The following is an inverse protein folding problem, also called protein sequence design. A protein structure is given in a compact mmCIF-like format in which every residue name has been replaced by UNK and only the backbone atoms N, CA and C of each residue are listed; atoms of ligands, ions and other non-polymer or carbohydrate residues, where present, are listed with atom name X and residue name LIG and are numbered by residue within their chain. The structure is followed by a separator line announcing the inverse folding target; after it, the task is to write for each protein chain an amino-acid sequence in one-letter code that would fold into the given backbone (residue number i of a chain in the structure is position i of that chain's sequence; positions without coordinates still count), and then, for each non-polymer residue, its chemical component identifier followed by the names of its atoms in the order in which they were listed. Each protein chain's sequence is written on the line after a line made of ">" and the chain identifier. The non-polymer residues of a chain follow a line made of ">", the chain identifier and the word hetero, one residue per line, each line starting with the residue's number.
data_IF_194734841755
#
_entry.id   IF_194734841755
#
_cell.length_a   1.000
_cell.length_b   1.000
_cell.length_c   1.000
_cell.angle_alpha   90.00
_cell.angle_beta   90.00
_cell.angle_gamma   90.00
#
_symmetry.space_group_name_H-M   'P 1'
#
loop_
_entity.id
_entity.type
_entity.pdbx_description
1 polymer ?
#
# COMPACT_ATOMS: atom_id res chain seq x y z
N UNK A 1 -2.14 4.02 17.24
CA UNK A 1 -2.61 4.44 15.49
C UNK A 1 -1.85 3.42 14.95
N UNK A 2 -2.36 3.05 14.31
CA UNK A 2 -1.64 2.00 13.07
C UNK A 2 -0.89 3.40 11.41
N UNK A 3 -0.19 3.13 11.44
CA UNK A 3 0.30 3.42 10.27
C UNK A 3 0.55 2.61 9.28
N UNK A 4 0.48 3.33 8.03
CA UNK A 4 0.60 2.21 6.25
C UNK A 4 1.71 3.01 5.60
N UNK A 5 2.11 2.37 5.10
CA UNK A 5 3.36 3.00 4.17
C UNK A 5 2.85 2.37 2.55
N UNK A 6 2.59 3.45 2.57
CA UNK A 6 2.02 3.75 0.71
C UNK A 6 3.17 4.00 -0.09
N UNK A 7 3.26 2.66 -1.36
CA UNK A 7 3.75 2.62 -1.97
C UNK A 7 3.29 2.32 -4.23
N UNK A 8 3.53 3.33 -4.40
CA UNK A 8 3.18 3.33 -6.30
C UNK A 8 4.08 2.69 -6.91
N UNK A 9 3.41 1.64 -7.80
CA UNK A 9 4.26 1.20 -8.66
C UNK A 9 4.96 2.18 -10.27
N UNK A 10 6.31 1.72 -10.00
CA UNK A 10 6.67 2.89 -11.44
C UNK A 10 6.51 2.51 -13.10
N UNK A 11 6.22 0.93 -12.38
CA UNK A 11 5.28 0.87 -13.83
C UNK A 11 4.42 0.44 -14.45
N UNK A 12 3.34 0.54 -13.57
CA UNK A 12 2.31 1.11 -13.59
C UNK A 12 1.81 1.73 -12.72
N UNK A 13 1.73 3.57 -13.10
CA UNK A 13 1.49 4.53 -11.85
C UNK A 13 0.05 4.47 -12.03
N UNK A 14 -0.79 4.29 -11.90
CA UNK A 14 -1.98 4.29 -11.48
C UNK A 14 -2.44 3.05 -10.38
N UNK A 15 -1.27 1.96 -9.89
CA UNK A 15 -1.24 1.29 -9.03
C UNK A 15 -0.42 1.61 -8.11
N UNK A 16 -1.64 1.87 -6.64
CA UNK A 16 -0.73 1.84 -5.59
C UNK A 16 -0.70 0.80 -4.58
N UNK A 17 -0.32 0.32 -3.38
CA UNK A 17 0.12 -0.73 -2.61
C UNK A 17 -0.22 -0.05 -0.95
N UNK A 18 -1.13 -0.24 -0.38
CA UNK A 18 -0.90 -0.07 1.42
C UNK A 18 -0.34 -1.08 2.03
N UNK A 19 0.94 -1.00 2.70
CA UNK A 19 1.02 -1.86 3.77
C UNK A 19 1.41 -1.46 5.11
N UNK A 20 1.62 -2.33 6.22
CA UNK A 20 1.89 -1.83 7.42
C UNK A 20 2.73 -0.93 7.62
N UNK A 21 3.31 -0.29 8.40
CA UNK A 21 4.00 0.51 8.40
C UNK A 21 5.50 -0.61 9.42
N UNK A 22 6.72 -0.73 8.55
CA UNK A 22 7.76 -1.73 8.74
C UNK A 22 7.24 -3.15 8.93
N UNK A 23 6.37 -3.62 8.00
CA UNK A 23 6.40 -4.61 7.39
C UNK A 23 7.08 -5.44 6.62
N UNK A 24 7.56 -4.22 5.83
CA UNK A 24 8.32 -4.25 4.67
C UNK A 24 7.28 -4.15 2.99
N UNK A 25 7.72 -4.53 2.48
CA UNK A 25 6.91 -4.95 0.65
C UNK A 25 6.54 -6.34 1.33
N UNK A 26 5.50 -7.05 1.16
CA UNK A 26 4.99 -8.52 1.13
C UNK A 26 6.06 -8.95 0.33
N UNK A 27 5.73 -10.42 -0.28
CA UNK A 27 6.55 -11.20 -1.02
C UNK A 27 6.61 -10.66 -2.54
N UNK A 28 6.44 -9.75 -3.02
CA UNK A 28 6.27 -9.20 -4.32
C UNK A 28 7.51 -9.42 -4.87
N UNK A 29 6.93 -10.45 -6.36
CA UNK A 29 8.14 -10.61 -6.99
C UNK A 29 9.00 -9.39 -7.60
N UNK A 30 9.02 -8.36 -7.73
CA UNK A 30 9.31 -7.40 -8.37
C UNK A 30 9.32 -6.12 -7.11
N UNK A 31 9.75 -6.01 -6.06
CA UNK A 31 9.57 -4.92 -4.80
C UNK A 31 10.42 -3.99 -5.06
N UNK A 32 11.06 -3.57 -6.71
CA UNK A 32 12.23 -2.88 -7.30
C UNK A 32 11.35 -1.70 -8.11
N UNK A 33 10.15 -2.43 -8.55
CA UNK A 33 8.96 -1.57 -9.11
C UNK A 33 7.92 -0.72 -8.09
N UNK A 34 8.52 -0.98 -6.87
CA UNK A 34 7.54 0.17 -5.74
C UNK A 34 8.45 1.05 -5.30
N UNK A 35 8.14 2.36 -5.68
CA UNK A 35 8.56 3.37 -4.63
C UNK A 35 7.62 3.83 -3.48
N UNK A 36 8.25 4.10 -2.22
CA UNK A 36 7.33 4.48 -0.91
C UNK A 36 6.95 5.96 -1.45
N UNK A 37 6.14 6.53 -1.48
CA UNK A 37 5.40 7.84 -1.72
C UNK A 37 5.39 8.55 -0.91
N UNK A 38 4.59 7.41 0.64
CA UNK A 38 4.54 8.60 2.13
C UNK A 38 4.21 7.21 2.96
N UNK A 39 3.51 7.71 4.45
CA UNK A 39 3.29 6.78 5.29
C UNK A 39 1.73 7.88 5.57
N UNK A 40 0.51 7.05 5.67
CA UNK A 40 -0.61 7.39 5.78
C UNK A 40 -0.77 6.80 6.92
N UNK A 41 -2.00 7.39 8.04
CA UNK A 41 -2.77 7.01 8.96
C UNK A 41 -4.11 5.84 8.62
N UNK A 42 -4.35 4.81 9.45
CA UNK A 42 -6.02 4.39 9.39
C UNK A 42 -7.09 5.59 8.53
N UNK A 43 -7.10 6.61 9.39
CA UNK A 43 -8.10 7.55 8.74
C UNK A 43 -8.04 8.18 7.47
N UNK A 44 -6.53 8.09 6.80
CA UNK A 44 -6.57 7.98 5.30
C UNK A 44 -6.41 7.49 4.09
N UNK A 45 -6.83 6.04 4.63
CA UNK A 45 -7.23 5.13 4.05
C UNK A 45 -8.39 4.45 3.40
N UNK A 46 -8.78 4.60 2.12
CA UNK A 46 -9.23 4.31 1.55
C UNK A 46 -10.72 3.24 2.30
N UNK A 47 -12.11 3.47 2.02
CA UNK A 47 -13.03 2.54 2.99
C UNK A 47 -12.56 0.99 1.88
N UNK A 48 -12.52 -0.22 2.76
CA UNK A 48 -12.19 -1.46 2.93
C UNK A 48 -10.61 -2.02 2.80
N UNK A 49 -9.73 -1.10 2.17
CA UNK A 49 -8.07 -1.15 2.42
C UNK A 49 -7.51 -1.26 3.82
N UNK A 50 -8.18 -0.96 4.63
CA UNK A 50 -7.89 -1.44 6.42
C UNK A 50 -8.78 -2.79 6.17
N UNK A 51 -9.16 -3.65 6.07
CA UNK A 51 -9.86 -5.01 6.14
C UNK A 51 -9.00 -5.86 5.58
N UNK A 52 -8.85 -5.15 3.93
CA UNK A 52 -7.40 -5.79 3.27
C UNK A 52 -6.05 -5.80 3.80
N UNK A 53 -5.80 -4.65 4.41
CA UNK A 53 -4.73 -4.75 5.45
C UNK A 53 -4.63 -5.89 6.69
N UNK A 54 -5.30 -6.01 7.05
CA UNK A 54 -6.05 -7.31 8.44
C UNK A 54 -5.89 -8.22 8.30
N UNK A 55 -6.60 -8.83 6.54
CA UNK A 55 -6.90 -10.17 5.97
C UNK A 55 -5.55 -10.55 5.28
N UNK A 56 -4.98 -9.82 4.83
CA UNK A 56 -3.38 -9.92 3.91
C UNK A 56 -2.51 -9.34 4.20
N UNK A 57 -2.25 -8.27 5.20
CA UNK A 57 -0.90 -7.53 5.28
C UNK A 57 -0.45 -6.30 4.42
N UNK A 58 -1.43 -6.49 3.71
CA UNK A 58 -1.73 -5.39 2.14
C UNK A 58 -2.88 -5.13 1.53
N UNK A 59 -2.88 -3.81 0.95
CA UNK A 59 -4.05 -3.56 -0.26
C UNK A 59 -3.65 -2.73 -0.91
N UNK A 60 -4.39 -3.07 -2.27
CA UNK A 60 -4.45 -2.51 -3.20
C UNK A 60 -5.31 -1.39 -3.98
N UNK A 61 -4.88 -0.33 -4.37
CA UNK A 61 -5.75 0.36 -4.83
C UNK A 61 -5.60 1.26 -6.16
N UNK A 62 -6.16 1.49 -7.33
CA UNK A 62 -6.44 1.94 -8.50
C UNK A 62 -6.14 3.82 -8.32
N UNK A 63 -4.99 3.84 -8.75
CA UNK A 63 -5.23 5.54 -8.82
C UNK A 63 -5.35 6.01 -9.96
N UNK A 64 -6.40 6.80 -10.01
CA UNK A 64 -6.57 7.95 -11.12
C UNK A 64 -7.44 6.77 -11.93
N UNK A 65 -8.61 7.27 -11.33
CA UNK A 65 -10.08 6.68 -12.33
C UNK A 65 -10.74 8.21 -12.47
#
# INVERSE_FOLDING_TARGET
>A
MQDFDFYINLRKPTLGLYVRKGAGLPDLADASQWQLEGTVTETELPPGALKELEANGHAFQELGG
#
